data_IF_890713638209
#
_entry.id   IF_890713638209
#
_cell.length_a   1.000
_cell.length_b   1.000
_cell.length_c   1.000
_cell.angle_alpha   90.00
_cell.angle_beta   90.00
_cell.angle_gamma   90.00
#
_symmetry.space_group_name_H-M   'P 1'
#
loop_
_entity.id
_entity.type
_entity.pdbx_description
1 polymer ?
#
# COMPACT_ATOMS: atom_id res chain seq x y z
N UNK A 1 -17.22 -9.04 8.21
CA UNK A 1 -16.66 -10.21 7.86
C UNK A 1 -15.75 -10.22 7.18
N UNK A 2 -15.87 -9.80 5.96
CA UNK A 2 -14.73 -9.86 4.69
C UNK A 2 -13.48 -9.69 4.91
N UNK A 3 -12.48 -8.48 6.61
CA UNK A 3 -11.55 -8.89 6.99
C UNK A 3 -11.52 -9.81 7.61
N UNK A 4 -12.50 -10.18 8.65
CA UNK A 4 -11.98 -11.55 9.65
C UNK A 4 -11.71 -12.80 8.91
N UNK A 5 -12.18 -13.32 7.83
CA UNK A 5 -12.04 -14.45 7.00
C UNK A 5 -10.52 -14.08 6.39
N UNK A 6 -10.10 -13.44 6.26
CA UNK A 6 -8.29 -13.07 6.21
C UNK A 6 -7.78 -13.31 7.15
N UNK A 7 -8.25 -12.52 8.44
CA UNK A 7 -7.40 -12.43 9.64
C UNK A 7 -7.53 -13.87 10.32
N UNK A 8 -8.58 -14.08 10.86
CA UNK A 8 -8.19 -15.01 11.59
C UNK A 8 -7.79 -16.52 11.26
N UNK A 9 -7.36 -16.80 10.18
CA UNK A 9 -6.87 -17.84 9.85
C UNK A 9 -4.68 -17.59 10.32
N UNK A 10 -4.75 -16.40 10.44
CA UNK A 10 -3.33 -15.97 10.63
C UNK A 10 -2.74 -15.69 12.50
N UNK A 11 -3.97 -15.77 12.74
CA UNK A 11 -3.92 -15.92 14.48
C UNK A 11 -4.12 -17.27 15.32
N UNK A 12 -5.21 -17.93 14.69
CA UNK A 12 -5.40 -19.71 14.99
C UNK A 12 -5.46 -19.12 16.39
N UNK A 13 -4.86 -19.75 17.33
CA UNK A 13 -5.09 -19.79 18.73
C UNK A 13 -4.04 -18.66 19.71
N UNK A 14 -3.56 -17.75 19.06
CA UNK A 14 -2.86 -16.44 19.49
C UNK A 14 -4.08 -14.90 19.32
N UNK A 15 -4.01 -14.37 20.43
CA UNK A 15 -4.96 -13.20 20.56
C UNK A 15 -3.90 -11.94 19.80
N UNK A 16 -4.49 -11.55 18.71
CA UNK A 16 -4.06 -10.70 17.77
C UNK A 16 -3.80 -8.86 18.61
N UNK A 17 -2.25 -8.44 18.13
CA UNK A 17 -1.98 -7.39 19.09
C UNK A 17 -2.16 -6.32 17.71
N UNK A 18 -2.57 -4.99 18.04
CA UNK A 18 -2.87 -3.97 17.62
C UNK A 18 -2.05 -2.71 18.07
N UNK A 19 -1.92 -1.82 17.26
CA UNK A 19 -1.05 -0.88 17.76
C UNK A 19 -1.81 0.94 16.63
N UNK A 20 -2.83 1.06 17.11
CA UNK A 20 -3.42 1.87 16.82
C UNK A 20 -2.92 3.72 16.38
N UNK A 21 -2.79 4.38 15.22
CA UNK A 21 -2.93 5.18 15.26
C UNK A 21 -2.82 6.47 14.20
N UNK A 22 -4.22 5.91 13.49
CA UNK A 22 -4.76 6.53 12.43
C UNK A 22 -5.88 7.44 12.94
N UNK A 23 -6.57 8.11 12.53
CA UNK A 23 -7.68 9.54 13.10
C UNK A 23 -8.50 8.28 13.25
N UNK A 24 -9.21 8.04 14.39
CA UNK A 24 -10.44 6.82 14.36
C UNK A 24 -11.78 7.71 13.74
N UNK A 25 -12.00 9.17 13.24
CA UNK A 25 -12.69 9.36 12.69
C UNK A 25 -12.80 8.87 11.23
N UNK A 26 -11.75 8.53 10.90
CA UNK A 26 -11.87 7.84 9.24
C UNK A 26 -11.96 6.78 9.28
N UNK A 27 -13.17 6.50 8.33
CA UNK A 27 -13.99 4.90 7.56
C UNK A 27 -13.07 3.65 8.10
N UNK A 28 -11.41 4.32 7.46
CA UNK A 28 -10.57 2.68 7.58
C UNK A 28 -10.31 2.23 9.12
N UNK A 29 -9.61 3.59 9.83
CA UNK A 29 -9.55 2.76 10.87
C UNK A 29 -10.82 2.84 12.27
N UNK A 30 -11.67 3.60 11.52
CA UNK A 30 -13.18 3.34 12.24
C UNK A 30 -13.49 2.07 12.13
N UNK A 31 -13.75 1.23 11.16
CA UNK A 31 -13.63 -0.40 10.26
C UNK A 31 -12.48 -1.57 11.44
N UNK A 32 -11.58 -1.08 11.04
CA UNK A 32 -10.55 -1.74 11.87
C UNK A 32 -10.42 -1.72 13.50
N UNK A 33 -11.56 -0.74 13.99
CA UNK A 33 -12.05 -0.96 15.34
C UNK A 33 -12.98 -1.78 15.32
N UNK A 34 -13.59 -2.33 14.68
CA UNK A 34 -14.80 -3.39 14.92
C UNK A 34 -13.95 -4.79 14.58
N UNK A 35 -13.36 -4.57 13.35
CA UNK A 35 -12.29 -5.69 13.64
C UNK A 35 -11.50 -6.49 14.64
N UNK A 36 -10.52 -5.47 15.63
CA UNK A 36 -10.36 -4.93 16.56
C UNK A 36 -11.21 -5.77 18.25
N UNK A 37 -12.51 -5.41 17.82
CA UNK A 37 -13.64 -5.97 19.06
C UNK A 37 -13.77 -7.66 18.90
N UNK A 38 -14.35 -7.89 17.20
CA UNK A 38 -14.82 -9.20 16.64
C UNK A 38 -13.55 -10.12 17.50
N UNK A 39 -12.10 -9.89 16.73
CA UNK A 39 -11.00 -10.57 17.35
C UNK A 39 -10.66 -10.57 18.93
N UNK A 40 -11.05 -9.78 19.58
CA UNK A 40 -10.59 -10.10 21.17
C UNK A 40 -9.23 -9.39 21.09
N UNK A 41 -9.08 -8.14 20.36
CA UNK A 41 -7.38 -8.05 20.25
C UNK A 41 -7.37 -7.28 21.33
N UNK A 42 -6.13 -7.60 21.38
CA UNK A 42 -5.23 -6.08 22.38
C UNK A 42 -4.97 -4.86 21.74
N UNK A 43 -5.19 -4.22 22.03
CA UNK A 43 -5.23 -2.80 21.55
C UNK A 43 -4.27 -1.82 22.19
N UNK A 44 -3.35 -1.51 21.69
CA UNK A 44 -2.29 -0.35 22.19
C UNK A 44 -3.06 1.22 21.00
N UNK A 45 -2.71 2.10 21.19
CA UNK A 45 -3.26 3.47 20.87
C UNK A 45 -1.35 3.94 21.22
N UNK A 46 -1.06 4.81 19.98
CA UNK A 46 0.37 5.45 20.00
C UNK A 46 0.60 6.57 20.33
N UNK A 47 1.07 7.03 20.84
CA UNK A 47 1.43 8.41 22.04
C UNK A 47 1.40 9.60 20.34
N UNK A 48 2.58 8.76 19.53
CA UNK A 48 2.55 10.41 18.36
C UNK A 48 3.27 9.52 17.43
N UNK A 49 3.13 10.43 16.21
CA UNK A 49 4.05 9.62 15.05
C UNK A 49 5.54 9.76 15.51
N UNK A 50 6.12 10.54 16.54
CA UNK A 50 7.51 10.77 16.46
C UNK A 50 7.93 9.43 17.48
N UNK A 51 6.88 9.20 17.95
CA UNK A 51 6.93 7.77 18.76
C UNK A 51 6.72 6.11 18.28
N UNK A 52 6.18 6.67 17.04
CA UNK A 52 5.28 5.35 16.96
C UNK A 52 6.28 4.23 16.82
N UNK A 53 7.54 3.84 16.05
CA UNK A 53 8.79 3.05 16.50
C UNK A 53 9.09 1.98 17.87
N UNK A 54 8.98 3.71 18.80
CA UNK A 54 8.82 3.36 20.28
C UNK A 54 7.73 2.69 20.59
N UNK A 55 6.75 2.99 20.35
CA UNK A 55 5.73 2.08 20.62
C UNK A 55 5.23 0.83 20.13
N UNK A 56 5.69 0.64 18.78
CA UNK A 56 5.80 -0.79 18.31
C UNK A 56 7.18 -1.72 19.12
N UNK A 57 7.83 -1.30 19.42
CA UNK A 57 8.72 -2.09 20.53
C UNK A 57 8.15 -2.35 21.20
N UNK A 58 7.56 -1.61 22.24
CA UNK A 58 6.38 -1.99 23.68
C UNK A 58 5.49 -2.88 23.05
N UNK A 59 4.67 -2.45 22.20
CA UNK A 59 3.30 -3.12 22.16
C UNK A 59 3.55 -4.34 21.61
N UNK A 60 4.54 -4.45 20.43
CA UNK A 60 5.08 -5.85 19.55
C UNK A 60 3.53 -6.12 19.16
N UNK A 61 3.22 -5.08 17.91
CA UNK A 61 1.71 -5.61 17.38
C UNK A 61 2.37 -6.48 16.26
N UNK A 62 0.82 -7.26 16.17
CA UNK A 62 0.77 -8.43 15.03
C UNK A 62 0.07 -7.96 13.82
N UNK A 63 -0.41 -7.06 13.88
CA UNK A 63 -0.89 -6.19 12.78
C UNK A 63 -1.12 -4.82 13.28
N UNK A 64 -0.38 -3.85 11.68
CA UNK A 64 -1.07 -2.40 12.22
C UNK A 64 -1.38 -1.90 10.91
N UNK A 65 -2.21 -1.25 10.97
CA UNK A 65 -2.50 -0.51 9.28
C UNK A 65 -1.65 0.91 9.47
N UNK A 66 -1.54 1.71 7.66
CA UNK A 66 -1.14 2.18 7.73
C UNK A 66 -1.27 2.93 6.34
N UNK A 67 -0.62 4.20 6.24
CA UNK A 67 -0.95 4.78 4.94
C UNK A 67 0.10 4.91 3.58
N UNK A 68 -0.01 4.75 3.07
CA UNK A 68 1.40 4.78 1.49
C UNK A 68 2.51 6.03 2.29
N UNK A 69 1.96 7.35 2.66
CA UNK A 69 3.25 7.67 2.92
C UNK A 69 4.03 6.93 4.21
N UNK A 70 3.80 6.54 5.44
CA UNK A 70 4.30 5.50 6.09
C UNK A 70 5.04 4.68 5.55
N UNK A 71 4.90 3.81 4.33
CA UNK A 71 5.69 2.97 4.01
C UNK A 71 7.02 3.73 2.78
N UNK A 72 6.73 4.93 2.59
CA UNK A 72 7.71 5.58 1.78
C UNK A 72 8.55 6.11 2.84
N UNK A 73 8.08 6.57 3.82
CA UNK A 73 9.24 6.90 4.91
C UNK A 73 10.14 6.13 5.71
N UNK A 74 9.11 5.01 5.65
CA UNK A 74 9.75 3.73 6.73
C UNK A 74 11.03 3.18 5.30
N UNK A 75 10.28 3.35 4.14
CA UNK A 75 11.40 2.62 2.76
C UNK A 75 12.84 3.53 3.04
N UNK A 76 12.48 5.31 2.74
CA UNK A 76 13.56 5.88 2.20
C UNK A 76 14.85 5.48 3.77
N UNK A 77 14.02 5.88 5.21
CA UNK A 77 14.86 5.66 6.03
C UNK A 77 15.21 3.72 5.95
N UNK A 78 14.85 3.44 5.74
CA UNK A 78 15.64 1.73 6.08
C UNK A 78 16.90 1.69 4.06
N UNK A 79 16.06 1.96 3.38
CA UNK A 79 17.19 1.86 2.06
C UNK A 79 18.40 2.73 2.34
N UNK A 80 18.38 4.01 2.66
CA UNK A 80 19.36 4.90 3.53
C UNK A 80 20.25 4.16 4.35
N UNK A 81 19.91 3.68 5.41
CA UNK A 81 20.63 2.71 6.05
C UNK A 81 21.54 1.49 5.26
N UNK A 82 21.12 0.83 4.13
CA UNK A 82 21.47 -0.35 3.44
C UNK A 82 22.34 0.53 2.97
N UNK A 83 22.49 1.97 2.04
CA UNK A 83 23.19 2.22 0.57
C UNK A 83 24.47 2.32 1.50
N UNK A 84 24.78 2.68 2.78
CA UNK A 84 26.15 3.65 4.04
C UNK A 84 26.75 2.30 3.97
N UNK A 85 26.08 0.60 4.03
CA UNK A 85 27.12 -0.31 3.80
C UNK A 85 27.57 -0.98 2.69
N UNK A 86 29.01 -1.78 3.51
CA UNK A 86 30.46 -2.13 2.63
C UNK A 86 30.27 -3.46 2.76
N UNK A 87 31.10 -3.68 1.71
CA UNK A 87 31.84 -5.16 1.56
C UNK A 87 30.30 -6.44 1.64
N UNK A 88 30.95 -7.39 2.71
CA UNK A 88 29.90 -8.72 2.52
C UNK A 88 28.30 -8.16 3.30
N UNK A 89 28.38 -7.44 4.15
CA UNK A 89 26.97 -6.32 4.63
C UNK A 89 26.43 -6.25 3.14
N UNK A 90 26.69 -5.20 2.65
CA UNK A 90 25.96 -4.93 1.41
C UNK A 90 26.05 -6.06 0.45
N UNK A 91 26.73 -6.52 0.10
CA UNK A 91 26.30 -8.20 -0.95
C UNK A 91 25.17 -9.15 0.16
N UNK A 92 25.10 -9.02 1.53
CA UNK A 92 23.86 -9.87 1.75
C UNK A 92 22.72 -9.21 1.79
N UNK A 93 22.72 -7.74 2.16
CA UNK A 93 21.24 -7.00 2.10
C UNK A 93 20.66 -7.39 0.17
N UNK A 94 21.61 -6.96 -0.30
CA UNK A 94 21.11 -6.79 -1.85
C UNK A 94 20.84 -8.33 -2.17
N UNK A 95 21.07 -9.40 -1.52
CA UNK A 95 20.85 -11.18 -2.09
C UNK A 95 19.64 -11.07 -1.18
N UNK A 96 19.56 -10.46 0.16
CA UNK A 96 18.25 -10.41 0.53
C UNK A 96 16.98 -9.72 -0.03
N UNK A 97 17.15 -8.59 -0.39
CA UNK A 97 15.94 -7.96 -1.53
C UNK A 97 15.79 -9.07 -2.61
N UNK A 98 17.03 -9.23 -3.46
CA UNK A 98 16.83 -9.96 -4.56
C UNK A 98 16.28 -11.25 -4.59
N UNK A 99 16.44 -12.01 -3.36
CA UNK A 99 15.91 -13.60 -3.18
C UNK A 99 14.33 -13.62 -2.64
N UNK A 100 14.21 -12.34 -1.32
CA UNK A 100 13.04 -11.76 -1.46
C UNK A 100 11.97 -11.48 -2.56
N UNK A 101 12.50 -10.95 -3.40
CA UNK A 101 11.52 -10.17 -4.59
C UNK A 101 11.60 -11.92 -5.53
N UNK A 102 12.41 -12.50 -5.81
CA UNK A 102 12.12 -13.99 -6.15
C UNK A 102 11.21 -14.65 -5.59
N UNK A 103 11.21 -14.93 -4.08
CA UNK A 103 10.04 -15.28 -3.56
C UNK A 103 8.75 -14.72 -3.60
N UNK A 104 8.79 -13.66 -3.30
CA UNK A 104 7.17 -12.96 -3.70
C UNK A 104 6.53 -13.19 -4.70
N UNK A 105 7.34 -13.39 -6.17
CA UNK A 105 6.73 -13.59 -7.54
C UNK A 105 6.96 -15.16 -7.65
N UNK A 106 6.99 -16.11 -6.65
CA UNK A 106 6.47 -17.39 -6.52
C UNK A 106 7.57 -18.37 -7.36
N UNK A 107 8.63 -18.11 -7.61
CA UNK A 107 9.95 -18.22 -8.39
C UNK A 107 10.63 -19.42 -7.57
N UNK A 108 11.32 -20.36 -8.15
CA UNK A 108 11.70 -20.99 -7.27
C UNK A 108 13.16 -21.21 -6.98
N UNK A 109 13.60 -20.97 -6.02
CA UNK A 109 15.17 -21.04 -5.63
C UNK A 109 15.79 -21.95 -5.55
N UNK A 110 16.87 -22.20 -5.98
CA UNK A 110 18.26 -23.34 -6.27
C UNK A 110 18.67 -23.80 -4.86
N UNK A 111 19.50 -24.55 -4.87
CA UNK A 111 19.66 -25.26 -3.76
C UNK A 111 20.73 -24.41 -2.87
N UNK A 112 22.04 -23.46 -3.87
CA UNK A 112 22.40 -22.19 -3.05
C UNK A 112 21.46 -20.87 -2.71
N UNK A 113 20.95 -21.01 -3.46
CA UNK A 113 19.88 -19.85 -3.67
C UNK A 113 19.19 -19.83 -1.79
N UNK A 114 18.60 -21.05 -1.77
CA UNK A 114 17.95 -21.45 -0.63
C UNK A 114 18.64 -21.52 0.60
N UNK A 115 20.21 -21.66 0.34
CA UNK A 115 20.98 -21.39 1.89
C UNK A 115 21.55 -20.09 1.68
N UNK A 116 21.60 -19.34 1.06
CA UNK A 116 21.89 -17.96 0.68
C UNK A 116 20.97 -17.22 2.01
N UNK A 117 19.66 -17.66 1.05
CA UNK A 117 18.17 -17.18 2.12
C UNK A 117 18.30 -17.35 3.49
N UNK A 118 18.70 -18.64 3.79
CA UNK A 118 18.74 -18.94 4.91
C UNK A 118 19.86 -17.90 6.33
N UNK A 119 20.94 -17.22 5.84
CA UNK A 119 21.85 -16.39 6.32
C UNK A 119 20.73 -14.99 5.91
N UNK A 120 20.32 -14.37 4.90
CA UNK A 120 19.38 -13.47 4.71
C UNK A 120 18.20 -13.09 5.88
N UNK A 121 17.93 -15.12 6.03
CA UNK A 121 16.25 -14.86 7.24
C UNK A 121 16.92 -14.56 8.84
N UNK A 122 18.44 -14.74 8.40
CA UNK A 122 18.58 -14.87 10.13
C UNK A 122 19.30 -13.51 10.67
N UNK A 123 20.05 -12.95 9.85
CA UNK A 123 21.06 -11.97 9.99
C UNK A 123 20.66 -10.61 9.46
N UNK A 124 19.52 -10.27 8.75
CA UNK A 124 18.95 -9.85 7.95
C UNK A 124 17.62 -9.02 8.39
N UNK A 125 16.35 -10.13 8.02
CA UNK A 125 15.06 -9.71 8.01
C UNK A 125 14.52 -10.16 9.58
N UNK A 126 15.47 -10.78 10.15
CA UNK A 126 15.02 -10.87 11.86
C UNK A 126 15.35 -9.75 12.82
N UNK A 127 16.41 -8.98 11.84
CA UNK A 127 16.68 -8.34 13.08
C UNK A 127 16.19 -7.06 12.72
N UNK A 128 15.77 -6.88 11.42
CA UNK A 128 14.53 -5.76 10.63
C UNK A 128 12.80 -6.41 11.33
N UNK A 129 12.74 -7.35 11.46
CA UNK A 129 11.64 -7.46 11.86
C UNK A 129 11.85 -7.12 13.79
N UNK A 130 12.81 -7.37 14.76
CA UNK A 130 12.84 -7.04 16.03
C UNK A 130 12.76 -5.69 16.48
N UNK A 131 13.17 -4.53 15.13
CA UNK A 131 12.97 -3.53 15.63
C UNK A 131 11.42 -2.66 15.16
N UNK A 132 10.68 -3.81 14.57
CA UNK A 132 9.14 -3.54 14.93
C UNK A 132 8.41 -4.47 15.68
N UNK A 133 9.25 -4.71 16.71
CA UNK A 133 8.52 -6.21 18.29
C UNK A 133 8.65 -6.92 17.66
N UNK A 134 9.45 -7.69 16.74
CA UNK A 134 9.56 -9.22 16.41
C UNK A 134 8.26 -10.15 15.93
N UNK A 135 6.92 -9.46 16.49
CA UNK A 135 5.90 -10.32 16.34
C UNK A 135 5.25 -9.98 15.19
N UNK A 136 5.64 -8.56 13.88
CA UNK A 136 4.69 -8.16 12.83
C UNK A 136 4.23 -9.74 12.07
N UNK A 137 3.35 -9.82 11.97
CA UNK A 137 2.37 -10.77 10.76
C UNK A 137 2.14 -10.21 9.47
N UNK A 138 1.57 -8.86 9.40
CA UNK A 138 1.33 -8.01 8.44
C UNK A 138 0.90 -6.60 8.63
N UNK A 139 1.50 -5.60 8.08
CA UNK A 139 1.28 -4.27 7.82
C UNK A 139 0.09 -4.78 6.75
N UNK A 140 -1.05 -3.79 6.99
CA UNK A 140 -1.99 -3.13 5.97
C UNK A 140 -2.14 -2.01 5.60
N UNK A 141 -2.08 -1.42 3.92
CA UNK A 141 -1.30 -0.50 3.51
C UNK A 141 -3.19 -0.14 2.85
N UNK A 142 -3.76 0.96 3.27
CA UNK A 142 -5.15 1.45 2.91
C UNK A 142 -5.22 2.83 2.68
N UNK A 143 -5.88 3.24 2.17
CA UNK A 143 -6.48 4.78 1.81
C UNK A 143 -5.55 5.54 0.61
N UNK A 144 -5.04 5.04 0.19
CA UNK A 144 -3.96 5.22 -1.37
C UNK A 144 -3.29 4.29 -1.96
N UNK A 145 -2.84 4.16 -3.23
CA UNK A 145 -2.12 3.42 -3.56
C UNK A 145 -0.62 2.86 -3.17
N UNK A 146 -0.12 2.01 -3.09
CA UNK A 146 1.08 2.21 -2.36
C UNK A 146 2.03 1.10 -3.45
N UNK A 147 2.96 2.32 -4.00
CA UNK A 147 4.21 1.98 -4.86
C UNK A 147 4.91 0.46 -4.78
N UNK A 148 4.88 0.16 -5.85
CA UNK A 148 5.19 -1.46 -5.88
C UNK A 148 6.49 -1.81 -5.85
N UNK A 149 7.59 -0.98 -5.73
CA UNK A 149 8.74 -1.16 -5.25
C UNK A 149 9.27 -1.05 -3.69
N UNK A 150 8.00 -0.13 -3.04
CA UNK A 150 8.29 -0.29 -2.19
C UNK A 150 7.84 -0.80 -1.64
N UNK A 151 7.13 -1.93 -1.98
CA UNK A 151 5.78 -2.74 -1.69
C UNK A 151 6.67 -4.03 -1.29
N UNK A 152 7.05 -4.18 -2.56
CA UNK A 152 8.49 -5.30 -3.01
C UNK A 152 9.43 -5.26 -2.19
N UNK A 153 10.57 -3.96 -1.99
CA UNK A 153 11.26 -3.55 -0.79
C UNK A 153 10.99 -4.59 0.50
N UNK A 154 9.91 -4.03 1.14
CA UNK A 154 9.33 -4.34 2.35
C UNK A 154 8.89 -5.76 2.48
N UNK A 155 8.39 -6.32 1.18
CA UNK A 155 8.28 -7.30 1.67
C UNK A 155 9.23 -8.31 1.61
N UNK A 156 10.50 -8.04 0.58
CA UNK A 156 11.57 -9.17 0.89
C UNK A 156 12.47 -8.66 1.87
N UNK A 157 12.99 -7.53 2.22
CA UNK A 157 13.29 -7.37 3.69
C UNK A 157 12.82 -8.27 5.11
N UNK A 158 11.21 -8.90 5.16
CA UNK A 158 10.80 -9.17 6.04
C UNK A 158 9.38 -8.66 6.88
N UNK A 159 9.15 -7.64 6.42
CA UNK A 159 8.07 -6.52 6.83
C UNK A 159 6.87 -6.92 5.41
N UNK A 160 6.01 -8.35 5.86
CA UNK A 160 4.66 -8.87 5.32
C UNK A 160 3.82 -7.12 5.30
N UNK A 161 3.66 -6.51 3.83
CA UNK A 161 2.71 -5.83 3.87
C UNK A 161 1.90 -5.92 2.93
N UNK A 162 0.42 -5.54 2.72
CA UNK A 162 -0.52 -6.19 2.13
C UNK A 162 -1.21 -4.80 1.45
N UNK A 163 -1.23 -4.99 0.72
CA UNK A 163 -2.64 -3.65 0.29
C UNK A 163 -3.96 -4.24 0.77
N UNK A 164 -4.65 -2.87 0.74
CA UNK A 164 -6.45 -2.50 1.22
C UNK A 164 -6.60 -1.77 -0.30
N UNK A 165 -8.07 -2.02 -0.84
CA UNK A 165 -8.81 -1.28 -1.04
C UNK A 165 -10.08 -1.13 -0.91
N UNK A 166 -10.16 0.71 -0.64
CA UNK A 166 -11.67 0.76 -0.27
C UNK A 166 -12.22 2.24 -0.58
N UNK A 167 -13.31 2.81 -0.07
CA UNK A 167 -13.46 4.19 0.09
C UNK A 167 -14.64 4.33 0.96
N UNK A 168 -14.68 5.02 1.47
CA UNK A 168 -15.72 5.71 2.76
C UNK A 168 -17.07 5.35 2.08
N UNK A 169 -17.57 5.37 1.00
CA UNK A 169 -18.79 5.03 0.87
C UNK A 169 -18.85 3.58 0.43
N UNK A 170 -18.25 2.18 0.87
CA UNK A 170 -18.34 1.11 0.81
C UNK A 170 -18.04 0.70 2.15
N UNK A 171 -17.59 1.42 3.10
CA UNK A 171 -17.48 1.36 4.83
C UNK A 171 -16.77 -0.06 5.33
N UNK A 172 -15.08 0.69 4.98
CA UNK A 172 -14.78 1.09 3.73
C UNK A 172 -14.43 -0.04 2.82
N UNK A 173 -13.83 -1.20 3.17
CA UNK A 173 -13.11 -2.24 2.47
C UNK A 173 -13.55 -3.32 1.27
N UNK A 174 -13.77 -3.06 0.27
CA UNK A 174 -13.91 -4.12 -0.74
C UNK A 174 -12.95 -5.15 -0.96
N UNK A 175 -11.17 -4.96 -1.04
CA UNK A 175 -10.49 -5.86 -0.82
C UNK A 175 -9.21 -5.53 -0.31
N UNK A 176 -8.61 -7.13 -0.11
CA UNK A 176 -7.22 -6.83 0.42
C UNK A 176 -6.80 -8.30 -0.06
N UNK A 177 -5.36 -7.75 -0.07
CA UNK A 177 -4.18 -8.78 -0.53
C UNK A 177 -4.58 -9.85 0.86
N UNK A 178 -4.46 -11.16 0.33
CA UNK A 178 -4.29 -12.38 1.63
C UNK A 178 -2.48 -12.84 1.85
N UNK A 179 -2.63 -12.64 2.93
CA UNK A 179 -1.24 -13.07 3.72
C UNK A 179 -0.66 -14.32 3.37
N UNK A 180 0.23 -14.35 2.29
CA UNK A 180 1.23 -15.76 1.87
C UNK A 180 0.71 -16.00 0.07
N UNK A 181 -0.18 -14.92 -0.37
CA UNK A 181 -0.12 -15.12 -1.53
C UNK A 181 -0.53 -13.34 -1.94
N UNK A 182 0.46 -12.46 -1.37
CA UNK A 182 0.70 -11.09 -1.95
C UNK A 182 0.92 -10.94 -3.24
N UNK A 183 0.44 -10.06 -3.94
CA UNK A 183 0.50 -9.80 -5.51
C UNK A 183 0.63 -8.36 -5.09
N UNK A 184 1.76 -7.50 -5.59
CA UNK A 184 2.25 -6.12 -4.85
C UNK A 184 1.39 -5.30 -5.83
N UNK A 185 1.47 -5.64 -7.22
CA UNK A 185 0.34 -5.16 -8.13
C UNK A 185 -0.74 -4.57 -7.74
N UNK A 186 -1.52 -5.60 -6.91
CA UNK A 186 -2.93 -5.72 -6.94
C UNK A 186 -3.50 -5.51 -5.16
N UNK A 187 -4.36 -4.88 -5.39
CA UNK A 187 -5.23 -5.15 -3.88
C UNK A 187 -5.85 -6.21 -3.13
N UNK A 188 -5.32 -7.26 -3.90
CA UNK A 188 -6.14 -8.90 -3.33
C UNK A 188 -7.27 -8.91 -4.26
N UNK A 189 -8.02 -10.17 -3.98
CA UNK A 189 -9.12 -10.20 -4.47
C UNK A 189 -10.71 -9.41 -3.58
N UNK A 190 -11.91 -9.33 -4.05
CA UNK A 190 -12.31 -8.81 -3.26
C UNK A 190 -13.24 -9.84 -2.40
N UNK A 191 -13.76 -9.41 -0.86
CA UNK A 191 -14.32 -9.68 0.13
C UNK A 191 -15.71 -10.10 -0.32
N UNK A 192 -15.80 -11.89 0.07
CA UNK A 192 -16.89 -12.50 -0.10
C UNK A 192 -18.48 -11.90 -0.10
N UNK A 193 -18.08 -10.93 0.75
CA UNK A 193 -19.27 -10.28 1.14
C UNK A 193 -19.63 -9.08 -0.15
N UNK A 194 -18.73 -8.84 -1.25
CA UNK A 194 -18.64 -7.81 -1.94
C UNK A 194 -18.86 -8.47 -3.62
N UNK A 195 -19.84 -8.00 -4.25
CA UNK A 195 -20.02 -7.90 -6.11
C UNK A 195 -19.23 -7.21 -6.54
N UNK A 196 -17.67 -7.39 -7.27
CA UNK A 196 -17.23 -6.51 -8.44
C UNK A 196 -16.93 -6.33 -9.58
N UNK A 197 -17.77 -5.67 -10.43
CA UNK A 197 -17.25 -6.10 -12.07
C UNK A 197 -16.61 -4.99 -12.19
N UNK A 198 -16.46 -4.96 -14.08
CA UNK A 198 -15.39 -3.73 -14.74
C UNK A 198 -16.46 -3.15 -15.44
N UNK A 199 -16.66 -1.68 -15.55
CA UNK A 199 -17.82 -1.39 -16.32
C UNK A 199 -17.24 -1.23 -17.94
N UNK A 200 -17.76 -0.44 -18.86
CA UNK A 200 -17.39 -0.75 -20.36
C UNK A 200 -16.30 0.10 -20.52
N UNK A 201 -16.32 1.22 -19.81
CA UNK A 201 -15.81 2.46 -19.38
C UNK A 201 -14.21 1.80 -18.79
N UNK A 202 -14.32 1.04 -18.01
CA UNK A 202 -12.87 0.45 -16.80
C UNK A 202 -13.30 0.90 -15.90
N UNK A 203 -14.25 1.35 -15.32
CA UNK A 203 -14.89 1.87 -14.09
C UNK A 203 -15.31 0.47 -12.74
N UNK A 204 -14.57 0.97 -12.01
CA UNK A 204 -14.64 -0.20 -10.41
C UNK A 204 -16.06 -0.03 -10.22
N UNK A 205 -16.95 -1.35 -10.35
CA UNK A 205 -18.54 -1.20 -9.53
C UNK A 205 -18.89 -1.66 -8.42
N UNK A 206 -19.20 -1.42 -7.30
CA UNK A 206 -19.37 -2.18 -6.23
C UNK A 206 -20.47 -2.72 -5.92
N UNK A 207 -21.03 -3.94 -5.05
CA UNK A 207 -22.04 -3.98 -4.67
C UNK A 207 -22.40 -5.00 -3.60
N UNK A 208 -22.63 -4.80 -2.45
CA UNK A 208 -22.86 -5.19 -1.13
C UNK A 208 -23.05 -4.93 0.16
N UNK A 209 -23.59 -5.38 1.21
CA UNK A 209 -24.55 -4.76 2.21
C UNK A 209 -23.72 -3.72 2.93
N UNK A 210 -21.99 -3.78 2.82
CA UNK A 210 -21.18 -2.42 2.77
C UNK A 210 -21.12 -1.19 2.05
N UNK A 211 -22.20 -1.36 0.94
CA UNK A 211 -22.36 -0.26 0.90
C UNK A 211 -23.05 0.99 1.43
N UNK A 212 -22.72 2.18 1.19
CA UNK A 212 -23.63 3.32 1.94
C UNK A 212 -25.06 4.04 1.29
N UNK A 213 -26.00 4.11 2.22
CA UNK A 213 -27.08 4.12 2.00
C UNK A 213 -27.16 5.45 0.92
N UNK A 214 -26.60 6.33 0.84
CA UNK A 214 -26.63 7.75 0.45
C UNK A 214 -25.68 8.69 0.90
N UNK A 215 -25.30 9.86 0.53
CA UNK A 215 -25.01 11.05 0.93
C UNK A 215 -25.96 12.07 1.82
N UNK A 216 -25.83 12.39 2.99
CA UNK A 216 -26.61 13.07 3.92
C UNK A 216 -27.29 14.40 3.29
N UNK A 217 -28.75 14.30 3.16
CA UNK A 217 -29.22 15.18 2.15
C UNK A 217 -28.91 15.90 1.02
N UNK A 218 -28.13 14.75 0.07
CA UNK A 218 -27.92 15.20 -0.85
C UNK A 218 -28.00 13.35 -1.94
N UNK A 219 -29.79 13.55 -2.14
CA UNK A 219 -30.13 12.73 -3.01
C UNK A 219 -29.34 12.53 -4.61
N UNK A 220 -29.39 14.18 -5.45
CA UNK A 220 -29.14 13.92 -6.83
C UNK A 220 -27.79 13.01 -6.80
N UNK A 221 -26.80 13.75 -5.65
CA UNK A 221 -25.34 12.82 -5.71
C UNK A 221 -25.36 11.56 -5.78
N UNK A 222 -26.41 11.18 -4.86
CA UNK A 222 -26.35 9.66 -4.31
C UNK A 222 -26.92 8.84 -5.27
N UNK A 223 -28.26 9.73 -6.21
CA UNK A 223 -28.39 8.51 -7.35
C UNK A 223 -27.60 9.05 -8.91
N UNK A 224 -26.40 9.78 -8.63
CA UNK A 224 -25.53 9.56 -9.27
C UNK A 224 -24.66 9.06 -9.53
N UNK A 225 -23.96 8.33 -8.40
CA UNK A 225 -23.11 7.48 -8.10
C UNK A 225 -23.68 6.33 -7.35
N UNK A 226 -24.95 6.11 -7.39
CA UNK A 226 -25.60 4.37 -6.71
C UNK A 226 -26.70 3.93 -7.89
N UNK A 227 -26.07 3.40 -8.91
CA UNK A 227 -27.11 3.07 -10.23
C UNK A 227 -27.32 1.41 -9.89
N UNK A 228 -28.52 0.99 -10.20
CA UNK A 228 -29.34 -0.14 -9.65
C UNK A 228 -28.38 -1.20 -8.68
N UNK A 229 -28.34 -0.16 -8.02
CA UNK A 229 -27.60 -1.08 -5.92
C UNK A 229 -25.91 -1.19 -6.53
N UNK A 230 -25.87 -0.81 -7.87
CA UNK A 230 -23.92 -0.95 -7.77
C UNK A 230 -23.40 0.65 -7.63
N UNK A 231 -22.67 0.85 -6.72
CA UNK A 231 -21.85 1.94 -6.35
C UNK A 231 -20.84 2.34 -7.67
N UNK A 232 -20.14 3.74 -7.79
CA UNK A 232 -19.89 3.41 -9.31
C UNK A 232 -18.44 4.19 -8.13
N UNK A 233 -17.50 3.67 -8.22
CA UNK A 233 -16.68 4.25 -7.37
C UNK A 233 -15.45 5.77 -7.62
N UNK A 234 -15.62 5.69 -9.19
CA UNK A 234 -14.80 6.70 -9.43
C UNK A 234 -13.34 6.13 -10.19
N UNK A 235 -13.01 5.30 -9.17
CA UNK A 235 -11.69 4.28 -9.84
C UNK A 235 -11.92 3.82 -11.28
N UNK A 236 -10.35 3.42 -11.81
CA UNK A 236 -10.29 2.44 -12.78
C UNK A 236 -9.55 1.39 -12.74
N UNK A 237 -9.84 -0.05 -13.09
CA UNK A 237 -9.17 -0.78 -13.23
C UNK A 237 -9.78 -2.36 -13.52
N UNK A 238 -8.83 -3.13 -13.14
CA UNK A 238 -9.06 -4.44 -14.00
C UNK A 238 -8.84 -5.69 -13.18
N UNK A 239 -9.79 -6.82 -13.13
CA UNK A 239 -9.92 -8.00 -12.19
C UNK A 239 -8.90 -9.18 -13.27
N UNK A 240 -8.17 -9.41 -12.76
CA UNK A 240 -7.03 -9.92 -13.25
C UNK A 240 -7.27 -11.31 -13.42
N UNK A 241 -6.47 -12.81 -14.05
CA UNK A 241 -7.03 -13.96 -14.51
C UNK A 241 -7.05 -14.97 -12.71
N UNK A 242 -6.01 -14.18 -12.52
CA UNK A 242 -6.05 -15.05 -10.99
C UNK A 242 -7.57 -14.34 -9.44
N UNK A 243 -8.56 -13.36 -10.51
CA UNK A 243 -9.33 -12.86 -9.49
C UNK A 243 -8.64 -11.79 -8.95
N UNK A 244 -7.85 -11.41 -8.49
CA UNK A 244 -7.04 -10.05 -7.87
C UNK A 244 -8.09 -8.83 -8.65
N UNK A 245 -8.13 -7.58 -7.87
CA UNK A 245 -8.98 -6.51 -8.08
C UNK A 245 -7.36 -5.65 -7.98
N UNK A 246 -7.21 -4.91 -9.19
CA UNK A 246 -6.19 -3.97 -9.76
C UNK A 246 -6.57 -2.74 -10.13
N UNK A 247 -6.29 -1.63 -9.52
CA UNK A 247 -6.74 -0.54 -9.32
C UNK A 247 -5.55 0.12 -10.63
N UNK A 248 -5.78 1.03 -11.89
CA UNK A 248 -5.04 1.68 -12.25
C UNK A 248 -4.99 2.96 -12.33
N UNK A 249 -6.47 3.75 -11.83
CA UNK A 249 -6.08 4.88 -11.93
C UNK A 249 -7.53 5.75 -11.22
N UNK A 250 -7.24 6.71 -11.41
CA UNK A 250 -8.95 7.74 -10.81
C UNK A 250 -9.36 8.39 -11.99
N UNK A 251 -10.73 8.12 -12.03
CA UNK A 251 -11.26 8.69 -13.62
C UNK A 251 -11.54 9.58 -13.65
N UNK A 252 -11.50 10.91 -12.58
CA UNK A 252 -12.10 12.58 -12.20
C UNK A 252 -9.88 13.08 -12.21
N UNK A 253 -9.02 11.78 -11.70
CA UNK A 253 -7.79 12.62 -12.12
C UNK A 253 -7.03 12.53 -13.37
N UNK A 254 -7.43 11.61 -14.26
CA UNK A 254 -6.69 10.76 -15.09
C UNK A 254 -6.87 12.28 -16.25
N UNK A 255 -5.34 12.64 -16.51
CA UNK A 255 -4.81 13.39 -17.55
C UNK A 255 -5.21 13.13 -19.21
N UNK A 256 -5.83 13.55 -19.55
CA UNK A 256 -6.11 13.79 -21.24
C UNK A 256 -5.42 14.54 -21.89
N UNK A 257 -3.96 14.31 -22.11
CA UNK A 257 -2.87 15.00 -23.23
C UNK A 257 -3.91 15.52 -24.66
N UNK A 258 -2.97 16.36 -25.54
CA UNK A 258 -3.77 16.61 -26.72
C UNK A 258 -3.54 15.66 -27.91
N UNK A 259 -2.91 14.60 -27.36
CA UNK A 259 -2.70 13.56 -28.63
C UNK A 259 -3.57 12.46 -28.21
N UNK A 260 -4.48 12.91 -27.06
CA UNK A 260 -5.67 11.45 -26.76
C UNK A 260 -5.47 10.83 -25.77
N UNK A 261 -4.07 10.48 -25.13
CA UNK A 261 -3.62 9.90 -24.57
C UNK A 261 -4.07 9.77 -22.89
N UNK A 262 -4.38 8.60 -22.23
CA UNK A 262 -4.48 8.59 -20.99
C UNK A 262 -3.47 8.38 -19.74
N UNK A 263 -3.45 9.19 -18.98
CA UNK A 263 -2.00 9.41 -18.22
C UNK A 263 -2.19 9.66 -17.03
N UNK A 264 -2.20 8.29 -16.20
CA UNK A 264 -2.12 8.52 -14.61
C UNK A 264 -1.38 9.52 -14.08
N UNK A 265 -1.93 10.97 -13.59
CA UNK A 265 -0.12 11.24 -12.47
C UNK A 265 0.10 11.16 -10.98
N UNK A 266 -1.17 10.68 -10.63
CA UNK A 266 -0.83 9.67 -9.79
C UNK A 266 0.92 8.54 -9.94
N UNK A 267 0.84 8.19 -10.78
CA UNK A 267 2.29 6.96 -11.27
C UNK A 267 3.38 8.04 -10.79
N UNK A 268 3.00 8.73 -12.34
CA UNK A 268 4.27 9.95 -11.85
C UNK A 268 4.40 10.51 -10.84
N UNK A 269 3.84 11.01 -10.05
CA UNK A 269 3.96 11.69 -8.54
C UNK A 269 4.43 10.65 -7.84
N UNK A 270 4.00 9.30 -7.90
CA UNK A 270 4.58 8.25 -7.09
C UNK A 270 5.84 8.03 -7.29
N UNK A 271 6.33 8.13 -8.78
CA UNK A 271 7.69 8.10 -9.49
C UNK A 271 8.82 8.87 -8.79
N UNK A 272 8.55 10.40 -8.97
CA UNK A 272 8.98 11.49 -8.58
C UNK A 272 9.36 11.24 -7.41
N UNK A 273 8.57 11.15 -6.36
CA UNK A 273 8.67 11.00 -4.89
C UNK A 273 9.83 10.07 -4.23
N UNK A 274 9.77 8.99 -5.25
CA UNK A 274 11.27 8.03 -4.82
C UNK A 274 12.43 8.94 -4.70
N UNK A 275 12.68 10.20 -5.10
CA UNK A 275 13.47 10.74 -5.02
C UNK A 275 13.78 10.76 -3.73
N UNK A 276 14.76 11.52 -2.44
CA UNK A 276 14.64 11.66 -1.32
C UNK A 276 14.88 12.94 -1.32
N UNK A 277 14.84 13.69 -2.22
CA UNK A 277 15.11 15.16 -2.87
C UNK A 277 13.69 15.51 -2.92
N UNK A 278 12.55 15.41 -3.23
CA UNK A 278 11.23 15.63 -3.98
C UNK A 278 10.38 14.92 -2.90
N UNK A 279 9.86 15.94 -1.45
CA UNK A 279 8.87 15.86 -0.68
C UNK A 279 7.61 15.55 -1.17
N UNK A 280 7.42 16.40 -2.17
CA UNK A 280 5.56 16.19 -2.73
C UNK A 280 6.04 16.49 -3.94
N UNK A 281 5.09 15.85 -5.36
CA UNK A 281 4.82 16.35 -6.45
C UNK A 281 3.72 16.38 -7.14
N UNK A 282 2.91 17.60 -7.79
CA UNK A 282 1.77 17.60 -8.20
C UNK A 282 1.99 17.46 -10.16
N UNK A 283 1.31 16.50 -10.45
CA UNK A 283 1.28 16.36 -12.08
C UNK A 283 0.62 17.63 -12.81
N UNK A 284 0.76 18.18 -13.61
CA UNK A 284 -0.56 18.61 -14.47
C UNK A 284 -0.13 18.72 -16.18
N UNK A 285 -1.39 18.59 -17.09
CA UNK A 285 -1.48 18.24 -18.44
C UNK A 285 -2.31 17.98 -19.06
N UNK A 286 -3.54 18.13 -18.31
CA UNK A 286 -4.50 18.17 -19.18
C UNK A 286 -4.48 19.02 -20.40
N UNK A 287 -5.39 18.37 -21.54
CA UNK A 287 -4.89 18.99 -22.87
C UNK A 287 -3.88 20.13 -23.28
N UNK A 288 -2.61 19.39 -22.76
CA UNK A 288 -1.68 19.56 -23.19
C UNK A 288 -0.86 18.83 -24.00
N UNK A 289 0.24 19.29 -24.54
CA UNK A 289 1.63 18.52 -25.69
C UNK A 289 2.44 18.11 -24.42
N UNK A 290 2.33 18.76 -23.18
CA UNK A 290 3.56 17.93 -22.46
C UNK A 290 3.05 18.11 -21.22
N UNK A 291 3.20 17.20 -19.51
CA UNK A 291 3.15 17.29 -18.27
C UNK A 291 4.49 18.19 -18.19
N UNK A 292 3.59 19.15 -16.69
CA UNK A 292 4.50 20.15 -15.46
C UNK A 292 4.63 19.36 -14.50
N UNK A 293 5.31 19.40 -13.76
CA UNK A 293 5.68 19.02 -12.18
C UNK A 293 5.80 20.06 -11.80
N UNK A 294 4.50 20.69 -10.71
CA UNK A 294 4.97 21.24 -9.28
C UNK A 294 5.84 20.25 -8.64
N UNK A 295 6.86 20.81 -7.94
CA UNK A 295 7.83 20.05 -6.73
C UNK A 295 8.08 20.68 -5.81
N UNK A 296 8.24 20.00 -4.33
CA UNK A 296 7.99 20.90 -3.27
C UNK A 296 9.33 19.68 -2.66
N UNK A 297 10.70 20.48 -2.78
CA UNK A 297 11.88 19.96 -1.83
C UNK A 297 11.98 20.46 -0.26
N UNK A 298 13.29 19.71 0.11
CA UNK A 298 13.70 20.23 1.19
C UNK A 298 14.32 21.28 1.26
N UNK A 299 15.17 21.51 0.37
CA UNK A 299 16.31 22.92 0.32
C UNK A 299 16.29 23.47 -1.51
N UNK A 300 16.52 24.71 -1.77
CA UNK A 300 17.07 25.17 -3.16
C UNK A 300 18.00 24.19 -3.33
N UNK A 301 19.05 24.16 -2.81
CA UNK A 301 20.09 23.64 -3.19
C UNK A 301 20.31 22.29 -3.94
N UNK A 302 19.16 21.55 -3.86
CA UNK A 302 18.25 20.55 -4.30
C UNK A 302 18.18 20.64 -5.89
N UNK A 303 17.99 21.55 -6.22
CA UNK A 303 17.26 21.62 -7.82
C UNK A 303 18.06 21.01 -8.79
N UNK A 304 19.61 21.04 -8.79
CA UNK A 304 20.81 20.65 -9.91
C UNK A 304 20.18 19.01 -10.02
N UNK A 305 20.44 18.69 -8.53
CA UNK A 305 20.05 16.79 -8.65
C UNK A 305 18.78 16.54 -8.89
N UNK A 306 17.34 17.34 -8.72
CA UNK A 306 15.98 17.21 -9.16
C UNK A 306 15.99 17.34 -10.41
N UNK A 307 16.84 17.98 -11.19
CA UNK A 307 16.87 18.34 -12.71
C UNK A 307 17.08 16.91 -13.39
N UNK A 308 18.88 16.95 -12.88
CA UNK A 308 19.35 15.68 -13.59
C UNK A 308 18.42 14.26 -13.15
N UNK A 309 18.05 13.83 -12.18
CA UNK A 309 16.57 12.70 -11.62
C UNK A 309 15.73 12.96 -13.15
N UNK A 310 15.44 13.89 -13.10
CA UNK A 310 14.01 14.57 -14.07
C UNK A 310 14.56 13.94 -15.70
N UNK A 311 16.01 14.17 -15.67
CA UNK A 311 16.38 14.02 -17.46
C UNK A 311 16.76 12.36 -17.51
N UNK A 312 17.15 11.91 -16.29
CA UNK A 312 16.93 10.62 -16.37
C UNK A 312 15.56 9.44 -16.52
N UNK A 313 14.19 10.35 -15.96
CA UNK A 313 13.55 9.65 -16.17
C UNK A 313 12.59 10.19 -17.43
N UNK A 314 13.15 10.77 -18.61
CA UNK A 314 12.67 11.00 -19.70
C UNK A 314 13.24 10.58 -20.70
N UNK A 315 14.43 9.42 -19.95
CA UNK A 315 14.78 8.68 -21.17
C UNK A 315 14.39 7.21 -20.86
#
# INVERSE_FOLDING_TARGET
EGALDILIPLFKNEKPVFLTWLPLSHSYEHAVQFVQISLGAKVYYAESLEKLLSNMSVAKPTIMTAVPRFYQNLYSKIYMNFSKQKGLKKKLISSTISLGIKKLNKSRLSLVENFINFFCEKLVRRKIRNQFGGELKAFVSGGGALDQKIGEFLNSIGLPTLQGYGLTEASPVVSCNIPGKIKIETVGPPFKTNQVKIAEDGEILVKGENIMLGYWNKKKETDEVIKDGWLHTGDIGEITKEGNLKITDRKKEIIVNLGGDNISPSKIENLLCLSEKIKQSFIYGDKKTYLVALIVSESNENKKEIEIYLEGLNK
#
